data_IF_561855901780
#
_entry.id   IF_561855901780
#
_cell.length_a   1.000
_cell.length_b   1.000
_cell.length_c   1.000
_cell.angle_alpha   90.00
_cell.angle_beta   90.00
_cell.angle_gamma   90.00
#
_symmetry.space_group_name_H-M   'P 1'
#
loop_
_entity.id
_entity.type
_entity.pdbx_description
1 polymer ?
#
# COMPACT_ATOMS: atom_id res chain seq x y z
N UNK A 1 -3.71 -9.84 28.26
CA UNK A 1 -1.90 -9.67 27.45
C UNK A 1 -2.55 -10.01 25.91
N UNK A 2 -2.21 -9.32 25.25
CA UNK A 2 -2.31 -9.56 23.69
C UNK A 2 -1.41 -10.57 23.35
N UNK A 3 -1.34 -11.32 22.62
CA UNK A 3 0.12 -12.32 22.43
C UNK A 3 0.19 -11.61 20.71
N UNK A 4 1.45 -10.73 21.32
CA UNK A 4 2.09 -10.59 19.43
C UNK A 4 2.92 -11.70 18.45
N UNK A 5 1.49 -11.80 17.53
CA UNK A 5 1.82 -12.41 16.57
C UNK A 5 3.14 -12.64 16.31
N UNK A 6 4.11 -12.98 16.16
CA UNK A 6 5.62 -12.64 15.56
C UNK A 6 6.24 -13.67 14.53
N UNK A 7 5.36 -13.93 14.45
CA UNK A 7 5.14 -14.84 12.99
C UNK A 7 4.88 -13.58 11.71
N UNK A 8 3.69 -13.68 12.41
CA UNK A 8 2.96 -12.70 11.45
C UNK A 8 3.83 -10.96 11.09
N UNK A 9 4.00 -10.57 12.26
CA UNK A 9 4.81 -9.28 11.84
C UNK A 9 6.30 -9.44 11.26
N UNK A 10 7.18 -10.65 11.37
CA UNK A 10 8.43 -10.66 10.37
C UNK A 10 7.54 -11.57 9.05
N UNK A 11 6.46 -11.65 8.84
CA UNK A 11 6.23 -12.03 7.39
C UNK A 11 5.84 -10.50 6.69
N UNK A 12 4.67 -9.72 7.46
CA UNK A 12 4.74 -8.51 7.24
C UNK A 12 6.10 -7.65 6.56
N UNK A 13 6.97 -7.42 7.51
CA UNK A 13 8.45 -6.90 7.29
C UNK A 13 9.31 -7.78 6.17
N UNK A 14 9.21 -9.08 6.03
CA UNK A 14 10.10 -9.50 4.80
C UNK A 14 8.93 -9.45 3.59
N UNK A 15 7.44 -9.01 3.53
CA UNK A 15 6.94 -8.89 1.97
C UNK A 15 7.26 -7.64 2.02
N UNK A 16 7.40 -6.78 3.03
CA UNK A 16 7.52 -5.12 3.05
C UNK A 16 9.17 -4.62 2.14
N UNK A 17 9.98 -5.50 2.69
CA UNK A 17 11.67 -5.38 2.34
C UNK A 17 11.69 -5.85 0.70
N UNK A 18 10.96 -6.91 0.40
CA UNK A 18 10.65 -7.14 -0.62
C UNK A 18 10.28 -6.22 -2.20
N UNK A 19 9.12 -5.47 -1.20
CA UNK A 19 8.65 -4.34 -2.26
C UNK A 19 9.53 -3.15 -2.63
N UNK A 20 10.15 -3.05 -1.58
CA UNK A 20 10.97 -1.86 -1.20
C UNK A 20 12.14 -2.31 -2.01
N UNK A 21 12.78 -3.24 -2.02
CA UNK A 21 14.23 -3.92 -3.05
C UNK A 21 13.87 -4.54 -4.28
N UNK A 22 12.99 -4.58 -4.88
CA UNK A 22 12.40 -4.56 -6.11
C UNK A 22 11.56 -3.25 -6.55
N UNK A 23 12.14 -2.16 -6.08
CA UNK A 23 12.13 -0.49 -6.34
C UNK A 23 9.88 -0.46 -6.76
N UNK A 24 9.23 -1.23 -5.49
CA UNK A 24 8.08 -0.98 -5.98
C UNK A 24 7.38 0.28 -5.03
N UNK A 25 7.61 0.51 -4.18
CA UNK A 25 7.43 1.39 -3.06
C UNK A 25 8.84 2.08 -2.75
N UNK A 26 8.46 2.98 -2.38
CA UNK A 26 9.40 4.40 -2.39
C UNK A 26 9.69 4.56 -0.81
N UNK A 27 11.04 5.15 0.23
CA UNK A 27 11.30 4.77 1.04
C UNK A 27 10.40 5.65 2.51
N UNK A 28 9.67 6.65 1.86
CA UNK A 28 8.05 7.24 2.57
C UNK A 28 6.88 6.44 2.71
N UNK A 29 6.68 5.54 1.55
CA UNK A 29 5.73 4.53 1.65
C UNK A 29 6.08 3.51 2.17
N UNK A 30 7.23 3.07 2.44
CA UNK A 30 7.86 1.85 3.35
C UNK A 30 7.28 2.75 4.85
N UNK A 31 7.98 3.51 5.08
CA UNK A 31 7.66 3.70 6.52
C UNK A 31 6.12 3.59 6.73
N UNK A 32 5.35 4.24 6.28
CA UNK A 32 3.87 4.88 6.11
C UNK A 32 3.31 3.25 6.27
N UNK A 33 3.43 1.95 5.84
CA UNK A 33 3.10 1.20 5.75
C UNK A 33 3.45 0.21 6.89
N UNK A 34 4.94 0.56 7.21
CA UNK A 34 5.15 -0.01 8.64
C UNK A 34 4.20 0.82 9.67
N UNK A 35 3.77 1.64 9.97
CA UNK A 35 2.83 1.99 10.35
C UNK A 35 1.45 1.43 10.53
N UNK A 36 1.07 1.24 9.25
CA UNK A 36 0.10 0.59 9.08
C UNK A 36 0.19 -1.11 9.51
N UNK A 37 0.93 -1.79 8.96
CA UNK A 37 0.99 -3.01 10.28
C UNK A 37 1.05 -3.14 11.73
N UNK A 38 1.51 -1.94 12.12
CA UNK A 38 1.94 -2.06 13.56
C UNK A 38 0.64 -1.58 14.38
N UNK A 39 -0.64 -1.26 13.56
CA UNK A 39 -1.72 -0.71 14.09
C UNK A 39 -2.95 -1.78 13.56
N UNK A 40 -2.53 -3.09 12.68
CA UNK A 40 -3.34 -4.42 13.18
C UNK A 40 -3.40 -5.47 14.50
N UNK A 41 -4.66 -5.51 15.26
CA UNK A 41 -4.89 -5.45 16.31
C UNK A 41 -5.10 -7.28 15.71
N UNK A 42 -3.74 -7.71 16.06
CA UNK A 42 -3.94 -9.57 15.49
C UNK A 42 -4.26 -10.12 16.62
N UNK A 43 -4.62 -11.48 16.53
CA UNK A 43 -4.22 -12.23 17.49
C UNK A 43 -3.41 -13.54 17.03
N UNK A 44 -3.31 -14.37 18.05
CA UNK A 44 -2.05 -15.71 17.63
C UNK A 44 -2.37 -16.58 16.82
N UNK A 45 -3.88 -16.84 16.54
CA UNK A 45 -4.49 -17.38 15.93
C UNK A 45 -4.63 -17.08 14.17
N UNK A 46 -4.44 -15.74 14.03
CA UNK A 46 -4.55 -14.94 12.56
C UNK A 46 -3.61 -15.55 12.04
N UNK A 47 -3.65 -16.52 10.81
CA UNK A 47 -2.82 -16.79 9.88
C UNK A 47 -3.17 -15.91 8.72
N UNK A 48 -2.58 -14.94 7.94
CA UNK A 48 -2.90 -14.20 6.46
C UNK A 48 -2.24 -14.95 5.83
N UNK A 49 -2.86 -15.00 4.71
CA UNK A 49 -1.42 -15.09 3.27
C UNK A 49 -1.01 -13.88 2.50
N UNK A 50 0.17 -14.77 2.23
CA UNK A 50 1.06 -13.52 1.53
C UNK A 50 0.44 -13.02 0.45
N UNK A 51 -0.50 -13.15 -0.23
CA UNK A 51 -1.78 -12.54 -1.15
C UNK A 51 -2.40 -11.49 -0.76
N UNK A 52 -3.15 -11.79 0.50
CA UNK A 52 -4.17 -11.04 1.40
C UNK A 52 -3.14 -9.81 2.08
N UNK A 53 -1.75 -10.11 2.43
CA UNK A 53 -0.91 -9.20 3.15
C UNK A 53 -0.37 -8.19 1.74
N UNK A 54 -0.21 -9.01 0.58
CA UNK A 54 -0.10 -8.07 -0.29
C UNK A 54 -0.86 -6.77 -0.78
N UNK A 55 -1.93 -7.32 -1.05
CA UNK A 55 -3.37 -6.52 -1.57
C UNK A 55 -3.12 -5.70 -0.64
N UNK A 56 -3.44 -6.01 0.64
CA UNK A 56 -3.75 -4.67 2.27
C UNK A 56 -2.50 -3.90 2.25
N UNK A 57 -1.47 -3.72 1.55
CA UNK A 57 -0.09 -3.17 1.80
C UNK A 57 -0.59 -2.24 0.80
N UNK A 58 -0.87 -2.93 -0.44
CA UNK A 58 -1.67 -2.19 -1.91
C UNK A 58 -2.29 -1.46 -2.14
N UNK A 59 -3.37 -1.50 -1.21
CA UNK A 59 -4.63 -0.82 -0.82
C UNK A 59 -4.58 0.52 0.27
N UNK A 60 -3.57 0.24 1.36
CA UNK A 60 -3.31 0.98 1.85
C UNK A 60 -2.25 2.46 0.99
N UNK A 61 -1.53 1.91 0.23
CA UNK A 61 -0.44 3.19 -0.71
C UNK A 61 -1.64 4.05 -1.55
N UNK A 62 -2.94 3.06 -2.45
CA UNK A 62 -4.28 3.67 -2.81
C UNK A 62 -5.11 4.72 -2.47
N UNK A 63 -5.01 4.12 -0.82
CA UNK A 63 -5.34 5.57 -0.04
C UNK A 63 -4.65 6.57 0.00
N UNK A 64 -3.63 6.36 0.48
CA UNK A 64 -2.64 7.68 0.43
C UNK A 64 -2.18 8.12 -0.41
N UNK A 65 -2.45 7.86 -1.52
CA UNK A 65 -2.11 8.87 -2.89
C UNK A 65 -3.32 9.54 -3.20
N UNK A 66 -4.83 8.42 -3.15
CA UNK A 66 -6.14 9.29 -3.25
C UNK A 66 -6.28 10.53 -2.21
N UNK A 67 -5.60 10.08 -0.99
CA UNK A 67 -5.58 11.48 0.27
C UNK A 67 -4.53 12.53 -0.26
N UNK A 68 -3.89 12.04 -1.13
CA UNK A 68 -3.08 13.40 -1.55
C UNK A 68 -3.40 14.03 -2.86
N UNK A 69 -3.97 13.17 -3.63
CA UNK A 69 -4.68 13.72 -4.70
C UNK A 69 -6.01 14.86 -4.16
N UNK A 70 -6.55 13.92 -3.36
CA UNK A 70 -7.84 15.53 -2.30
C UNK A 70 -7.06 16.20 -1.50
N UNK A 71 -6.69 16.07 -0.90
CA UNK A 71 -5.16 17.31 -0.31
C UNK A 71 -4.76 18.07 -1.42
N UNK A 72 -4.32 17.42 -2.70
CA UNK A 72 -3.55 18.92 -3.77
C UNK A 72 -4.45 19.56 -4.53
N UNK A 73 -5.79 18.83 -4.85
CA UNK A 73 -6.94 19.71 -5.40
C UNK A 73 -7.84 20.86 -4.90
N UNK A 74 -6.77 21.82 -5.03
CA UNK A 74 -7.67 22.62 -5.51
C UNK A 74 -8.07 22.26 -6.85
N UNK A 75 -9.04 23.20 -7.18
CA UNK A 75 -9.44 22.62 -8.65
C UNK A 75 -8.97 23.11 -9.48
N UNK A 76 -7.93 22.51 -10.18
CA UNK A 76 -7.12 22.12 -11.68
C UNK A 76 -7.51 20.76 -12.32
N UNK A 77 -8.29 19.75 -11.92
CA UNK A 77 -8.37 18.55 -12.57
C UNK A 77 -9.80 18.68 -13.70
N UNK A 78 -10.05 19.48 -14.64
CA UNK A 78 -10.70 19.50 -15.97
C UNK A 78 -9.56 20.29 -17.08
N UNK A 79 -9.26 19.57 -17.38
CA UNK A 79 -8.67 19.22 -18.91
C UNK A 79 -7.21 18.45 -18.79
N UNK A 80 -8.11 17.12 -18.97
CA UNK A 80 -7.32 15.86 -19.81
C UNK A 80 -8.21 15.05 -20.30
N UNK A 81 -8.60 15.64 -21.58
CA UNK A 81 -9.27 15.01 -22.31
C UNK A 81 -8.36 14.48 -22.90
N UNK A 82 -8.92 12.54 -22.71
CA UNK A 82 -8.34 11.23 -23.66
C UNK A 82 -8.89 11.52 -25.01
N UNK A 83 -7.65 12.51 -25.99
CA UNK A 83 -7.67 11.97 -27.24
C UNK A 83 -7.17 10.90 -27.20
N UNK A 84 -8.05 9.84 -27.14
CA UNK A 84 -7.63 8.25 -27.92
C UNK A 84 -6.75 8.76 -29.59
N UNK A 85 -5.80 8.68 -29.93
CA UNK A 85 -5.60 8.48 -30.99
C UNK A 85 -5.70 6.72 -31.77
N UNK A 86 -6.26 6.69 -32.12
CA UNK A 86 -6.87 5.29 -33.09
C UNK A 86 -6.43 5.30 -33.78
N UNK A 87 -5.04 4.56 -34.19
CA UNK A 87 -3.97 4.04 -35.05
C UNK A 87 -4.37 4.53 -35.97
N UNK A 88 -3.41 4.89 -37.44
CA UNK A 88 -3.27 4.71 -38.73
C UNK A 88 -3.28 4.01 -39.15
N UNK A 89 -4.40 3.49 -40.32
CA UNK A 89 -4.31 1.91 -41.36
C UNK A 89 -5.40 3.20 -42.66
#
# INVERSE_FOLDING_TARGET
MQITNVTFYKQCFQTLQGLFELQLITKEEKLYLKGQILKLEITADDSISLEDLSKYLLSCLKQKNYHYIKGSTKPQLDMIDEETDEEQL
#
